data_IF_574360085074
#
_entry.id   IF_574360085074
#
_cell.length_a   1.000
_cell.length_b   1.000
_cell.length_c   1.000
_cell.angle_alpha   90.00
_cell.angle_beta   90.00
_cell.angle_gamma   90.00
#
_symmetry.space_group_name_H-M   'P 1'
#
loop_
_entity.id
_entity.type
_entity.pdbx_description
1 polymer ?
#
# COMPACT_ATOMS: atom_id res chain seq x y z
N UNK A 1 -20.69 10.54 -16.99
CA UNK A 1 -19.14 10.71 -17.08
C UNK A 1 -19.47 9.82 -15.09
N UNK A 2 -18.95 8.86 -14.89
CA UNK A 2 -18.41 8.87 -13.44
C UNK A 2 -17.37 9.84 -12.90
N UNK A 3 -17.62 10.33 -11.98
CA UNK A 3 -16.73 11.71 -11.27
C UNK A 3 -15.70 11.13 -11.04
N UNK A 4 -14.60 11.02 -11.60
CA UNK A 4 -13.05 10.73 -11.19
C UNK A 4 -12.35 10.84 -10.32
N UNK A 5 -13.13 11.99 -9.32
CA UNK A 5 -12.24 12.64 -8.24
C UNK A 5 -12.69 11.92 -7.07
N UNK A 6 -12.97 10.40 -6.53
CA UNK A 6 -12.70 10.16 -5.56
C UNK A 6 -12.22 8.66 -5.76
N UNK A 7 -11.46 8.10 -6.36
CA UNK A 7 -10.97 7.19 -6.28
C UNK A 7 -9.75 7.07 -5.45
N UNK A 8 -10.34 5.58 -4.61
CA UNK A 8 -9.26 4.77 -3.35
C UNK A 8 -9.00 3.73 -3.71
N UNK A 9 -7.59 3.74 -3.30
CA UNK A 9 -6.11 3.07 -3.18
C UNK A 9 -6.16 2.42 -1.59
N UNK A 10 -6.13 1.36 -1.82
CA UNK A 10 -5.69 0.52 -0.86
C UNK A 10 -4.22 -0.23 -1.08
N UNK A 11 -2.96 -0.47 -0.16
CA UNK A 11 -1.73 -0.94 -0.23
C UNK A 11 -2.39 -1.79 1.05
N UNK A 12 -1.56 -3.22 0.49
CA UNK A 12 -1.69 -4.30 1.24
C UNK A 12 -0.54 -5.10 1.11
N UNK A 13 0.10 -5.51 2.60
CA UNK A 13 1.60 -6.02 2.33
C UNK A 13 1.08 -7.37 1.93
N UNK A 14 2.18 -8.24 1.47
CA UNK A 14 2.44 -9.22 0.62
C UNK A 14 1.94 -10.24 1.84
N UNK A 15 2.30 -10.06 3.11
CA UNK A 15 2.12 -11.29 4.18
C UNK A 15 0.78 -11.33 3.79
N UNK A 16 0.42 -12.50 4.89
CA UNK A 16 -1.22 -13.42 5.47
C UNK A 16 -2.46 -12.58 5.88
N UNK A 17 -2.35 -10.93 4.94
CA UNK A 17 -3.84 -10.35 5.52
C UNK A 17 -4.77 -11.37 4.91
N UNK A 18 -6.23 -11.25 5.64
CA UNK A 18 -7.44 -12.08 5.53
C UNK A 18 -7.47 -12.09 4.06
N UNK A 19 -8.17 -12.52 3.48
CA UNK A 19 -8.72 -12.24 1.98
C UNK A 19 -10.31 -11.57 2.16
N UNK A 20 -10.78 -11.98 3.54
CA UNK A 20 -12.01 -10.85 3.60
C UNK A 20 -11.61 -9.80 4.34
N UNK A 21 -10.31 -9.10 4.54
CA UNK A 21 -10.45 -7.62 4.77
C UNK A 21 -10.19 -6.99 3.67
N UNK A 22 -9.48 -7.43 2.83
CA UNK A 22 -9.21 -7.02 1.14
C UNK A 22 -10.05 -7.01 0.45
N UNK A 23 -11.18 -8.41 0.60
CA UNK A 23 -12.44 -7.83 -0.10
C UNK A 23 -13.17 -6.88 0.80
N UNK A 24 -13.57 -6.43 1.91
CA UNK A 24 -14.23 -5.35 2.14
C UNK A 24 -13.62 -3.88 1.30
N UNK A 25 -12.29 -3.82 1.39
CA UNK A 25 -11.73 -2.95 0.32
C UNK A 25 -12.49 -2.77 -0.95
N UNK A 26 -12.57 -3.94 -1.63
CA UNK A 26 -12.90 -4.38 -2.80
C UNK A 26 -14.30 -3.52 -3.11
N UNK A 27 -15.44 -4.03 -1.86
CA UNK A 27 -16.57 -4.32 -2.21
C UNK A 27 -16.87 -2.30 -1.74
N UNK A 28 -15.80 -1.66 -1.15
CA UNK A 28 -16.12 -0.46 -1.12
C UNK A 28 -15.43 0.38 -2.28
N UNK A 29 -15.14 -0.62 -3.53
CA UNK A 29 -14.68 0.51 -4.54
C UNK A 29 -13.03 0.76 -4.61
N UNK A 30 -12.44 -0.27 -3.56
CA UNK A 30 -11.00 0.81 -3.55
C UNK A 30 -10.51 -0.35 -4.83
N UNK A 31 -9.71 0.75 -5.54
CA UNK A 31 -8.12 -0.56 -6.08
C UNK A 31 -7.22 -0.85 -5.13
N UNK A 32 -7.02 -2.41 -5.45
CA UNK A 32 -5.44 -2.76 -4.76
C UNK A 32 -4.54 -2.74 -5.55
N UNK A 33 -3.92 -2.45 -4.48
CA UNK A 33 -2.07 -2.65 -4.49
C UNK A 33 -1.27 -3.51 -3.61
N UNK A 34 -0.80 -4.34 -4.10
CA UNK A 34 0.00 -5.66 -3.50
C UNK A 34 1.10 -5.22 -2.94
N UNK A 35 2.09 -5.04 -2.39
CA UNK A 35 3.38 -5.08 -1.66
C UNK A 35 3.41 -6.56 -1.98
N UNK A 36 4.25 -7.39 -2.88
CA UNK A 36 4.90 -8.55 -2.88
C UNK A 36 5.36 -9.57 -1.63
N UNK A 37 6.00 -10.43 -1.54
CA UNK A 37 6.76 -10.83 -0.31
C UNK A 37 8.02 -10.92 -0.84
N UNK A 38 8.43 -9.92 -0.35
CA UNK A 38 10.17 -9.79 -0.99
C UNK A 38 10.78 -10.99 -0.46
N UNK A 39 10.77 -12.06 0.20
CA UNK A 39 11.38 -12.60 1.36
C UNK A 39 12.93 -13.42 0.61
N UNK A 40 12.39 -13.54 -0.64
CA UNK A 40 13.67 -14.13 -1.64
C UNK A 40 13.98 -13.37 -2.31
N UNK A 41 13.77 -12.44 -2.33
CA UNK A 41 14.62 -11.09 -3.00
C UNK A 41 15.89 -10.31 -2.24
N UNK A 42 17.28 -10.28 -3.01
CA UNK A 42 18.33 -9.91 -2.68
C UNK A 42 17.92 -8.08 -1.75
N UNK A 43 18.68 -7.33 -0.63
CA UNK A 43 18.54 -6.72 -0.54
C UNK A 43 17.92 -5.26 -1.01
N UNK A 44 19.27 -4.94 -2.31
CA UNK A 44 18.64 -4.15 -3.24
C UNK A 44 17.25 -4.12 -4.17
N UNK A 45 17.68 -5.45 -4.92
CA UNK A 45 16.00 -5.95 -5.44
C UNK A 45 14.60 -5.67 -4.66
N UNK A 46 14.78 -5.94 -3.42
CA UNK A 46 13.64 -5.68 -2.77
C UNK A 46 13.57 -4.00 -2.38
N UNK A 47 14.33 -3.14 -2.25
CA UNK A 47 14.09 -1.96 -1.81
C UNK A 47 14.09 -1.05 -3.16
N UNK A 48 14.16 -1.22 -4.19
CA UNK A 48 13.73 -1.24 -5.73
C UNK A 48 12.45 -1.01 -5.87
N UNK A 49 11.64 -2.65 -5.67
CA UNK A 49 10.33 -2.85 -5.56
C UNK A 49 9.73 -2.13 -5.02
N UNK A 50 9.99 -2.05 -3.27
CA UNK A 50 9.60 -0.69 -2.67
C UNK A 50 9.51 0.42 -3.02
N UNK A 51 10.28 1.01 -3.94
CA UNK A 51 10.45 2.13 -4.67
C UNK A 51 9.29 2.76 -5.65
N UNK A 52 9.29 1.21 -6.48
CA UNK A 52 8.38 1.51 -7.36
C UNK A 52 6.60 1.52 -7.28
N UNK A 53 6.50 0.98 -6.03
CA UNK A 53 4.93 1.13 -5.38
C UNK A 53 5.23 2.18 -4.44
N UNK A 54 6.14 2.61 -4.42
CA UNK A 54 5.72 3.94 -3.33
C UNK A 54 5.43 5.47 -4.69
N UNK A 55 6.25 5.36 -5.86
CA UNK A 55 6.49 6.08 -6.95
C UNK A 55 4.76 6.41 -7.59
N UNK A 56 4.43 4.81 -7.85
CA UNK A 56 2.68 4.51 -7.96
C UNK A 56 1.86 5.25 -6.68
N UNK A 57 1.95 4.64 -5.56
CA UNK A 57 1.25 5.76 -4.12
C UNK A 57 1.37 7.10 -4.57
N UNK A 58 2.67 7.60 -5.52
CA UNK A 58 2.68 8.87 -4.72
C UNK A 58 1.91 9.57 -6.00
N UNK A 59 2.15 8.97 -7.45
CA UNK A 59 1.23 9.68 -8.52
C UNK A 59 -0.37 9.06 -8.07
N UNK A 60 -0.97 8.40 -7.53
CA UNK A 60 -2.01 8.20 -7.01
C UNK A 60 -2.23 9.45 -5.55
N UNK A 61 -1.73 9.69 -4.53
CA UNK A 61 -1.75 11.05 -4.43
C UNK A 61 -1.96 12.58 -5.03
N UNK A 62 -0.81 12.65 -5.79
CA UNK A 62 -1.18 13.80 -6.49
C UNK A 62 -2.13 13.89 -7.30
N UNK A 63 -2.97 12.89 -7.75
CA UNK A 63 -4.52 12.67 -8.83
C UNK A 63 -5.60 13.07 -7.55
N UNK A 64 -5.02 13.39 -6.57
CA UNK A 64 -5.90 13.54 -5.25
C UNK A 64 -6.69 12.13 -5.00
N UNK A 65 -6.50 10.98 -5.16
CA UNK A 65 -6.62 9.92 -4.74
C UNK A 65 -6.66 9.59 -3.28
N UNK A 66 -7.55 9.51 -2.21
CA UNK A 66 -7.05 8.60 -0.94
C UNK A 66 -6.25 7.22 -1.08
N UNK A 67 -5.49 7.06 -0.52
CA UNK A 67 -4.51 6.07 -0.38
C UNK A 67 -4.81 5.43 1.06
N UNK A 68 -5.07 4.09 1.31
CA UNK A 68 -5.13 3.86 2.83
C UNK A 68 -3.93 2.46 2.59
N UNK A 69 -3.08 2.77 3.94
CA UNK A 69 -1.85 1.67 3.85
C UNK A 69 -2.49 0.69 4.97
N UNK A 70 -2.41 -0.81 4.57
CA UNK A 70 -2.74 -1.48 5.72
C UNK A 70 -1.55 -1.94 6.50
N UNK A 71 -1.38 -1.79 8.04
CA UNK A 71 -0.33 -1.85 8.62
C UNK A 71 -0.52 -3.33 9.37
N UNK A 72 0.16 -4.05 8.88
CA UNK A 72 0.94 -5.35 9.16
C UNK A 72 2.28 -5.01 10.41
N UNK A 73 1.89 -5.29 11.64
CA UNK A 73 3.32 -4.63 12.66
C UNK A 73 4.36 -6.06 12.80
N UNK A 74 3.88 -7.41 11.90
CA UNK A 74 5.33 -8.00 11.96
C UNK A 74 5.57 -8.24 10.40
N UNK A 75 5.34 -7.64 9.47
CA UNK A 75 5.68 -7.29 8.16
C UNK A 75 6.76 -6.31 8.00
N UNK A 76 8.24 -6.60 7.80
CA UNK A 76 9.35 -6.10 7.99
C UNK A 76 8.92 -4.92 6.61
N UNK A 77 8.55 -5.56 5.49
CA UNK A 77 8.78 -5.10 4.46
C UNK A 77 7.16 -3.73 4.20
N UNK A 78 6.22 -3.92 4.97
CA UNK A 78 5.21 -3.07 5.58
C UNK A 78 5.68 -2.07 6.21
N UNK A 79 6.42 -2.20 7.22
CA UNK A 79 7.44 -0.90 8.03
C UNK A 79 8.73 0.03 7.29
N UNK A 80 9.41 -1.12 6.26
CA UNK A 80 10.24 -0.01 5.01
C UNK A 80 9.36 0.85 4.64
N UNK A 81 8.32 0.15 3.52
CA UNK A 81 7.37 0.66 2.61
C UNK A 81 7.10 1.90 3.94
N UNK A 82 6.13 2.11 4.53
CA UNK A 82 6.22 3.12 5.23
C UNK A 82 6.86 4.53 6.06
N UNK A 83 8.26 3.39 5.68
CA UNK A 83 9.42 4.31 6.05
C UNK A 83 9.68 5.45 4.95
N UNK A 84 9.90 4.87 3.50
CA UNK A 84 9.66 5.26 2.41
C UNK A 84 8.60 6.47 2.08
N UNK A 85 7.48 6.35 2.05
CA UNK A 85 6.24 6.85 1.97
C UNK A 85 6.76 8.28 2.53
N UNK A 86 7.22 8.06 4.33
CA UNK A 86 6.93 9.42 5.26
C UNK A 86 8.31 9.67 4.88
N UNK A 87 9.65 9.60 4.51
CA UNK A 87 10.86 10.34 4.17
C UNK A 87 10.11 10.60 2.34
N UNK A 88 9.23 10.94 1.63
CA UNK A 88 8.52 11.29 0.23
C UNK A 88 7.42 12.14 1.15
N UNK A 89 7.35 12.81 2.04
CA UNK A 89 6.21 13.07 2.76
C UNK A 89 5.36 13.14 2.27
N UNK A 90 4.92 11.74 1.69
CA UNK A 90 3.40 11.51 1.38
C UNK A 90 2.15 10.93 2.27
N UNK A 91 1.38 11.70 2.06
CA UNK A 91 0.00 11.38 3.17
C UNK A 91 -0.78 10.65 2.96
N UNK A 92 -0.40 8.91 3.20
CA UNK A 92 -1.19 8.15 3.06
C UNK A 92 -1.78 8.06 4.71
N UNK A 93 -3.24 7.39 4.22
CA UNK A 93 -3.65 6.84 5.71
C UNK A 93 -3.13 5.64 6.15
N UNK A 94 -2.79 5.31 7.72
CA UNK A 94 -2.42 4.11 7.87
C UNK A 94 -3.70 3.29 8.87
N UNK A 95 -3.97 2.28 8.78
CA UNK A 95 -4.97 1.20 9.65
C UNK A 95 -4.13 0.45 10.05
N UNK A 96 -3.55 0.41 11.32
CA UNK A 96 -2.98 -1.22 11.66
C UNK A 96 -4.65 -2.24 11.88
N UNK A 97 -3.50 -3.44 11.37
CA UNK A 97 -5.01 -4.65 10.97
C UNK A 97 -4.11 -5.81 11.93
N UNK A 98 -4.68 -6.70 12.95
CA UNK A 98 -4.71 -7.38 13.72
C UNK A 98 -4.68 -9.10 12.56
N UNK A 99 -4.05 -9.56 12.57
CA UNK A 99 -3.68 -10.65 12.09
C UNK A 99 -4.35 -11.97 13.18
#
# INVERSE_FOLDING_TARGET
MKDLRQRKMVVVPGGRLGSDLVKGYVDEGFGVVQIPDLKELSGSSADYYLSLIADQVQEFIKDGQQVVVLKDDEDRWCRRFLSKLRRRGLAAEVKSVSG
#
